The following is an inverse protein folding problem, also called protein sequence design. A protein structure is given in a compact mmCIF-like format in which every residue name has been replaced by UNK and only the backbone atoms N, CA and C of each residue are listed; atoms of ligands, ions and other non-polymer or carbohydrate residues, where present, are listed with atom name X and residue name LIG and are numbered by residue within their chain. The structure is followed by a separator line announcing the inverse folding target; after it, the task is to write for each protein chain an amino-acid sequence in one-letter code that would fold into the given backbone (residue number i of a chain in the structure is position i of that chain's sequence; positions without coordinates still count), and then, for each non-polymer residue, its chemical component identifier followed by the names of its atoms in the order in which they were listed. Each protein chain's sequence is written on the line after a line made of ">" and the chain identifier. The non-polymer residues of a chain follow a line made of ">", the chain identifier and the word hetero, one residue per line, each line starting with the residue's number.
data_IF_191707809074
#
_entry.id   IF_191707809074
#
_cell.length_a   1.000
_cell.length_b   1.000
_cell.length_c   1.000
_cell.angle_alpha   90.00
_cell.angle_beta   90.00
_cell.angle_gamma   90.00
#
_symmetry.space_group_name_H-M   'P 1'
#
loop_
_entity.id
_entity.type
_entity.pdbx_description
1 polymer ?
#
# COMPACT_ATOMS: atom_id res chain seq x y z
N UNK A 1 -28.51 12.70 -7.92
CA UNK A 1 -28.40 11.43 -7.99
C UNK A 1 -28.93 10.70 -7.52
N UNK A 2 -30.26 9.65 -8.26
CA UNK A 2 -30.96 8.76 -7.56
C UNK A 2 -30.52 7.38 -7.61
N UNK A 3 -30.71 7.28 -6.32
CA UNK A 3 -30.35 5.68 -5.94
C UNK A 3 -31.21 5.13 -6.51
N UNK A 4 -30.97 3.98 -7.91
CA UNK A 4 -31.82 3.49 -8.34
C UNK A 4 -31.04 1.63 -7.82
N UNK A 5 -32.25 0.80 -7.26
CA UNK A 5 -31.99 -0.37 -6.37
C UNK A 5 -31.81 -1.31 -8.03
N UNK A 6 -31.31 -1.80 -7.92
CA UNK A 6 -30.74 -3.32 -9.00
C UNK A 6 -31.37 -4.50 -8.85
N UNK A 7 -31.20 -5.10 -7.54
CA UNK A 7 -32.08 -5.96 -7.08
C UNK A 7 -32.27 -6.09 -5.81
N UNK A 8 -33.60 -6.68 -5.08
CA UNK A 8 -33.91 -7.43 -3.93
C UNK A 8 -33.82 -8.96 -3.43
N UNK A 9 -33.10 -8.67 -2.29
CA UNK A 9 -33.30 -10.37 -1.78
C UNK A 9 -33.68 -10.62 -0.83
N UNK A 10 -35.11 -11.01 -0.98
CA UNK A 10 -35.71 -12.34 0.59
C UNK A 10 -35.57 -13.04 1.09
N UNK A 11 -35.21 -12.75 2.62
CA UNK A 11 -34.32 -13.28 3.53
C UNK A 11 -35.41 -14.07 4.59
N UNK A 12 -34.79 -15.07 5.19
CA UNK A 12 -35.54 -15.59 6.83
C UNK A 12 -36.99 -16.38 6.38
N UNK A 13 -37.22 -16.88 7.02
CA UNK A 13 -38.63 -18.10 7.10
C UNK A 13 -39.85 -17.85 6.51
N UNK A 14 -40.21 -16.44 6.74
CA UNK A 14 -41.54 -15.83 5.47
C UNK A 14 -41.35 -15.80 3.80
N UNK A 15 -39.84 -15.69 3.66
CA UNK A 15 -39.66 -15.67 2.46
C UNK A 15 -39.55 -16.94 1.40
N UNK A 16 -40.06 -18.10 2.25
CA UNK A 16 -40.25 -19.43 2.05
C UNK A 16 -41.17 -19.45 1.13
N UNK A 17 -42.31 -18.71 1.53
CA UNK A 17 -43.93 -18.78 0.91
C UNK A 17 -43.60 -17.96 -0.51
N UNK A 18 -44.02 -19.06 -1.66
CA UNK A 18 -43.98 -18.49 -2.79
C UNK A 18 -44.94 -17.49 -3.55
N UNK A 19 -46.21 -17.44 -2.46
CA UNK A 19 -47.14 -16.14 -2.83
C UNK A 19 -46.62 -15.11 -2.64
N UNK A 20 -45.67 -15.09 -1.09
CA UNK A 20 -45.12 -13.65 -1.11
C UNK A 20 -43.68 -13.23 -2.29
N UNK A 21 -43.34 -14.40 -2.36
CA UNK A 21 -42.11 -14.06 -3.54
C UNK A 21 -42.58 -13.43 -5.07
N UNK A 22 -43.70 -14.18 -5.52
CA UNK A 22 -44.19 -14.24 -6.64
C UNK A 22 -44.79 -12.40 -6.39
N UNK A 23 -45.23 -12.12 -5.13
CA UNK A 23 -46.10 -11.31 -5.59
C UNK A 23 -45.11 -9.52 -5.24
N UNK A 24 -44.09 -9.99 -4.54
CA UNK A 24 -43.04 -9.06 -4.75
C UNK A 24 -42.28 -9.21 -6.03
N UNK A 25 -41.64 -10.27 -7.01
CA UNK A 25 -41.09 -10.09 -8.38
C UNK A 25 -42.28 -9.57 -9.27
N UNK A 26 -43.37 -9.64 -8.76
CA UNK A 26 -44.53 -9.09 -10.02
C UNK A 26 -44.31 -7.71 -9.71
N UNK A 27 -44.45 -7.03 -8.92
CA UNK A 27 -44.49 -5.75 -8.46
C UNK A 27 -42.97 -5.00 -8.92
N UNK A 28 -41.93 -5.68 -8.82
CA UNK A 28 -40.62 -4.75 -8.84
C UNK A 28 -39.71 -5.20 -10.43
N UNK A 29 -40.14 -6.37 -10.95
CA UNK A 29 -39.62 -6.89 -12.37
C UNK A 29 -40.01 -5.92 -13.14
N UNK A 30 -41.11 -5.01 -13.36
CA UNK A 30 -41.49 -3.82 -14.30
C UNK A 30 -40.60 -2.48 -14.09
N UNK A 31 -39.85 -2.48 -12.79
CA UNK A 31 -39.09 -1.76 -12.71
C UNK A 31 -37.24 -1.59 -13.09
N UNK A 32 -37.56 -2.90 -13.46
CA UNK A 32 -36.31 -3.75 -13.69
C UNK A 32 -35.27 -3.99 -12.39
N UNK A 33 -35.61 -4.03 -11.33
CA UNK A 33 -35.27 -4.55 -10.12
C UNK A 33 -35.46 -6.49 -10.15
N UNK A 34 -34.36 -7.19 -10.33
CA UNK A 34 -34.43 -8.57 -10.10
C UNK A 34 -34.73 -8.62 -8.40
N UNK A 35 -35.37 -9.82 -8.19
CA UNK A 35 -36.12 -10.23 -6.96
C UNK A 35 -35.45 -11.37 -6.75
N UNK A 36 -34.48 -12.11 -5.68
CA UNK A 36 -34.21 -13.45 -5.58
C UNK A 36 -34.70 -13.79 -4.60
N UNK A 37 -34.05 -14.63 -3.69
CA UNK A 37 -33.83 -15.33 -2.35
C UNK A 37 -33.67 -17.11 -2.60
N UNK A 38 -32.68 -16.98 -1.50
CA UNK A 38 -32.15 -18.63 -1.29
C UNK A 38 -33.04 -19.69 -1.59
N UNK A 39 -32.92 -20.91 -1.87
CA UNK A 39 -33.66 -21.73 -1.97
C UNK A 39 -34.55 -21.88 -0.82
N UNK A 40 -35.89 -21.97 -1.51
CA UNK A 40 -36.94 -22.37 -0.75
C UNK A 40 -37.00 -23.38 0.95
N UNK A 41 -36.27 -24.46 0.50
CA UNK A 41 -35.96 -25.50 1.46
C UNK A 41 -34.81 -24.81 2.80
N UNK A 42 -34.29 -23.93 2.01
CA UNK A 42 -33.26 -23.29 3.30
C UNK A 42 -33.33 -22.01 3.53
N UNK A 43 -34.36 -21.02 3.33
CA UNK A 43 -34.14 -19.42 3.95
C UNK A 43 -33.91 -19.33 4.98
N UNK A 44 -34.18 -19.84 5.85
CA UNK A 44 -34.21 -20.11 7.22
C UNK A 44 -32.78 -19.84 7.55
N UNK A 45 -31.81 -20.21 6.96
CA UNK A 45 -30.59 -20.57 7.32
C UNK A 45 -29.65 -19.33 6.47
N UNK A 46 -29.94 -18.31 5.56
CA UNK A 46 -29.31 -17.88 4.91
C UNK A 46 -28.66 -16.38 5.63
N UNK A 47 -28.62 -16.21 7.06
CA UNK A 47 -28.59 -15.44 7.72
C UNK A 47 -27.15 -15.79 8.73
N UNK A 48 -27.57 -17.09 8.95
CA UNK A 48 -26.33 -17.50 9.58
C UNK A 48 -25.13 -18.35 8.56
N UNK A 49 -25.76 -18.98 7.52
CA UNK A 49 -24.94 -19.41 6.19
C UNK A 49 -23.95 -17.96 6.11
N UNK A 50 -24.47 -16.49 5.83
CA UNK A 50 -23.67 -15.15 5.69
C UNK A 50 -23.29 -15.08 6.66
N UNK A 51 -22.98 -15.19 8.32
CA UNK A 51 -22.38 -14.98 9.36
C UNK A 51 -21.40 -15.83 9.56
N UNK A 52 -21.61 -17.58 9.20
CA UNK A 52 -20.72 -18.45 8.90
C UNK A 52 -19.55 -18.37 7.60
N UNK A 53 -20.49 -17.35 6.53
CA UNK A 53 -19.05 -17.39 5.53
C UNK A 53 -18.39 -16.00 5.79
N UNK A 54 -19.01 -15.02 6.71
CA UNK A 54 -18.61 -13.70 7.07
C UNK A 54 -17.08 -14.41 7.95
N UNK A 55 -17.53 -15.15 9.02
CA UNK A 55 -16.41 -15.80 10.10
C UNK A 55 -15.78 -16.46 8.86
N UNK A 56 -15.98 -17.16 8.42
CA UNK A 56 -14.82 -18.18 7.61
C UNK A 56 -14.03 -17.47 6.27
N UNK A 57 -14.53 -16.32 5.96
CA UNK A 57 -13.51 -15.78 5.09
C UNK A 57 -12.58 -14.70 5.62
N UNK A 58 -12.82 -14.45 7.26
CA UNK A 58 -11.78 -13.42 7.87
C UNK A 58 -11.39 -14.81 8.52
N UNK A 59 -11.20 -16.05 8.00
CA UNK A 59 -10.38 -16.99 8.32
C UNK A 59 -9.02 -17.40 7.35
N UNK A 60 -8.74 -16.76 5.42
CA UNK A 60 -8.73 -17.53 5.16
C UNK A 60 -7.26 -16.99 5.63
N UNK A 61 -6.71 -18.21 5.71
CA UNK A 61 -5.26 -18.46 6.55
C UNK A 61 -4.13 -18.60 5.93
N UNK A 62 -4.01 -17.10 6.00
CA UNK A 62 -2.74 -16.29 5.46
C UNK A 62 -2.32 -16.63 4.26
N UNK A 63 -2.14 -15.30 3.10
CA UNK A 63 -1.86 -15.55 1.88
C UNK A 63 -0.31 -15.42 1.38
N UNK A 64 0.19 -15.68 0.36
CA UNK A 64 1.94 -15.80 0.51
C UNK A 64 2.25 -14.93 -0.42
N UNK A 65 2.93 -13.73 -0.20
CA UNK A 65 3.36 -12.71 -0.71
C UNK A 65 3.64 -13.19 -2.60
N UNK A 66 3.22 -12.56 -3.73
CA UNK A 66 3.30 -13.56 -4.76
C UNK A 66 4.51 -12.66 -5.72
N UNK A 67 4.86 -11.60 -5.00
CA UNK A 67 5.83 -11.06 -5.57
C UNK A 67 6.78 -9.77 -4.34
N UNK A 68 7.85 -9.34 -4.82
CA UNK A 68 8.68 -8.33 -4.01
C UNK A 68 7.88 -7.42 -3.93
N UNK A 69 7.51 -6.75 -2.35
CA UNK A 69 6.83 -5.25 -2.67
C UNK A 69 8.23 -4.67 -1.90
N UNK A 70 8.32 -2.91 -2.39
CA UNK A 70 9.19 -2.15 -1.81
C UNK A 70 9.07 -1.37 -2.77
N UNK A 71 9.72 -0.08 -2.08
CA UNK A 71 9.85 1.38 -2.67
C UNK A 71 11.62 1.95 -3.45
N UNK A 72 11.72 2.91 -4.20
CA UNK A 72 13.18 3.14 -4.56
C UNK A 72 13.42 3.78 -3.55
N UNK A 73 14.73 3.82 -3.09
CA UNK A 73 15.41 4.60 -2.19
C UNK A 73 16.70 5.25 -2.77
N UNK A 74 16.95 6.35 -2.40
CA UNK A 74 18.00 7.28 -2.66
C UNK A 74 19.57 6.81 -1.42
N UNK A 75 20.62 6.06 -1.77
CA UNK A 75 21.62 5.73 -0.79
C UNK A 75 23.17 6.46 -0.93
N UNK A 76 24.02 6.58 -0.15
CA UNK A 76 25.20 7.35 0.21
C UNK A 76 25.46 6.53 -1.06
N UNK A 77 26.45 6.79 -1.92
CA UNK A 77 27.74 6.85 -2.75
C UNK A 77 29.63 5.69 -1.74
N UNK A 78 28.99 4.84 -2.07
CA UNK A 78 30.05 4.06 -1.46
C UNK A 78 31.47 3.45 -2.45
N UNK A 79 32.20 4.06 -2.71
CA UNK A 79 33.45 3.60 -3.47
C UNK A 79 34.17 2.37 -3.10
N UNK A 80 33.80 2.03 -2.50
CA UNK A 80 34.54 0.66 -1.79
C UNK A 80 33.86 -0.55 -2.49
N UNK A 81 32.34 -0.33 -2.88
CA UNK A 81 31.43 -1.29 -3.14
C UNK A 81 31.89 -1.15 -4.81
N UNK A 82 31.61 -2.45 -5.04
CA UNK A 82 31.61 -2.51 -6.42
C UNK A 82 30.41 -2.84 -7.32
N UNK A 83 29.05 -3.03 -6.53
CA UNK A 83 27.99 -2.83 -7.44
C UNK A 83 27.66 -0.69 -7.38
N UNK A 84 28.06 0.00 -6.53
CA UNK A 84 28.06 1.36 -6.32
C UNK A 84 29.18 1.75 -7.68
N UNK A 85 30.32 1.55 -7.64
CA UNK A 85 31.11 1.83 -8.51
C UNK A 85 30.64 1.64 -10.12
N UNK A 86 30.20 0.42 -10.30
CA UNK A 86 29.41 0.26 -11.81
C UNK A 86 28.35 1.31 -11.97
N UNK A 87 27.69 2.20 -11.25
CA UNK A 87 26.73 3.67 -11.45
C UNK A 87 27.34 4.51 -11.14
N UNK A 88 28.60 4.72 -10.76
CA UNK A 88 29.45 6.24 -10.87
C UNK A 88 29.32 7.44 -11.66
N UNK A 89 28.65 6.90 -12.56
CA UNK A 89 28.08 7.89 -13.70
C UNK A 89 26.74 8.29 -13.17
N UNK A 90 25.84 8.07 -12.63
CA UNK A 90 24.94 8.21 -12.15
C UNK A 90 24.88 9.24 -10.79
N UNK A 91 26.14 9.18 -10.04
CA UNK A 91 26.23 9.73 -9.08
C UNK A 91 25.69 11.28 -8.86
N UNK A 92 25.08 11.42 -7.79
CA UNK A 92 24.75 13.05 -8.01
C UNK A 92 24.71 13.31 -6.53
N UNK A 93 24.61 14.65 -6.18
CA UNK A 93 24.90 15.15 -5.09
C UNK A 93 23.61 16.07 -4.03
N UNK A 94 23.55 14.96 -3.15
CA UNK A 94 22.21 15.82 -2.10
C UNK A 94 22.37 17.03 -1.73
N UNK A 95 21.34 17.74 -0.61
CA UNK A 95 20.98 18.62 -0.28
C UNK A 95 22.28 19.49 0.47
N UNK A 96 22.92 18.00 1.02
CA UNK A 96 24.05 18.14 2.39
C UNK A 96 25.57 18.46 1.72
N UNK A 97 25.18 17.92 -0.04
CA UNK A 97 26.93 17.96 -0.46
C UNK A 97 27.38 16.32 -0.40
N UNK A 98 26.05 15.57 -0.12
CA UNK A 98 26.65 14.18 0.07
C UNK A 98 26.73 13.45 -1.45
N UNK A 99 27.56 12.38 -2.14
CA UNK A 99 27.15 11.75 -3.28
C UNK A 99 26.07 10.29 -2.46
N UNK A 100 25.13 10.54 -3.86
CA UNK A 100 24.28 9.62 -4.01
C UNK A 100 23.95 8.88 -5.05
N UNK A 101 23.30 7.72 -4.58
CA UNK A 101 22.70 6.96 -5.96
C UNK A 101 21.19 6.41 -5.44
N UNK A 102 20.22 7.22 -6.61
CA UNK A 102 19.15 6.69 -6.86
C UNK A 102 19.38 4.88 -7.43
N UNK A 103 17.82 4.42 -7.54
CA UNK A 103 17.45 3.22 -8.45
C UNK A 103 17.82 2.20 -7.64
N UNK A 104 18.37 2.35 -5.75
CA UNK A 104 18.10 1.14 -4.56
C UNK A 104 16.50 0.42 -4.79
N UNK A 105 16.33 -0.76 -4.94
CA UNK A 105 15.31 -1.22 -4.07
C UNK A 105 15.12 -1.50 -2.89
N UNK A 106 14.63 -0.62 -2.13
CA UNK A 106 14.16 -1.67 -0.38
C UNK A 106 12.88 -2.13 -0.24
N UNK A 107 13.24 -3.44 -0.44
CA UNK A 107 12.04 -4.56 0.13
C UNK A 107 11.85 -4.25 0.87
N UNK A 108 9.98 -4.12 1.32
CA UNK A 108 9.74 -4.30 2.77
C UNK A 108 8.76 -5.44 2.77
N UNK A 109 8.14 -6.28 1.59
CA UNK A 109 7.71 -7.26 1.88
C UNK A 109 8.42 -8.05 0.90
N UNK A 110 8.97 -9.62 1.04
CA UNK A 110 9.18 -10.45 0.29
C UNK A 110 8.31 -11.61 -0.21
N UNK A 111 8.66 -11.78 -1.30
CA UNK A 111 8.09 -13.07 -2.50
C UNK A 111 8.05 -13.99 -1.42
N UNK A 112 6.89 -15.22 -1.56
CA UNK A 112 6.68 -15.99 -0.66
C UNK A 112 6.72 -15.93 0.78
N UNK A 113 6.69 -15.24 1.25
CA UNK A 113 6.20 -14.36 2.92
C UNK A 113 5.08 -14.79 3.52
N UNK A 114 4.66 -15.46 4.18
CA UNK A 114 3.30 -16.01 4.57
C UNK A 114 2.55 -14.50 5.35
N UNK A 115 1.17 -13.87 4.57
CA UNK A 115 0.81 -12.55 5.28
C UNK A 115 -0.55 -12.98 5.92
N UNK A 116 -0.61 -12.63 7.39
CA UNK A 116 -2.28 -12.41 7.70
C UNK A 116 -3.04 -11.07 7.69
N UNK A 117 -4.44 -10.90 7.56
CA UNK A 117 -5.03 -10.04 7.10
C UNK A 117 -4.73 -8.27 8.02
N UNK A 118 -4.06 -8.23 9.09
CA UNK A 118 -3.36 -7.66 10.10
C UNK A 118 -2.52 -7.67 10.00
N UNK A 119 -1.59 -8.17 9.35
CA UNK A 119 -0.17 -7.96 9.75
C UNK A 119 0.33 -6.91 8.76
N UNK A 120 1.67 -6.20 9.78
CA UNK A 120 1.92 -5.34 8.95
C UNK A 120 3.42 -5.35 8.69
N UNK A 121 3.97 -4.81 7.43
CA UNK A 121 5.77 -4.73 6.93
C UNK A 121 5.62 -3.25 6.98
N UNK A 122 7.11 -3.08 7.39
CA UNK A 122 7.11 -1.61 7.32
C UNK A 122 9.04 -1.33 7.30
N UNK A 123 9.32 -0.63 6.72
CA UNK A 123 11.00 0.08 6.38
C UNK A 123 10.98 0.66 6.99
N UNK A 124 12.13 1.91 7.68
CA UNK A 124 12.44 3.12 8.22
C UNK A 124 13.26 3.40 6.88
N UNK A 125 12.78 5.30 6.77
CA UNK A 125 13.25 6.14 5.43
C UNK A 125 13.12 7.15 6.01
N UNK A 126 14.52 8.28 5.63
CA UNK A 126 15.07 9.33 6.24
C UNK A 126 14.90 10.59 4.52
N UNK A 127 14.51 11.29 5.08
CA UNK A 127 14.60 12.36 4.10
C UNK A 127 14.92 13.77 4.53
N UNK A 128 15.96 14.16 3.80
CA UNK A 128 16.37 15.44 4.42
C UNK A 128 15.94 16.78 3.40
N UNK A 129 16.21 18.03 3.68
CA UNK A 129 15.72 19.00 3.61
C UNK A 129 16.63 20.26 3.80
N UNK A 130 16.78 21.13 2.63
CA UNK A 130 16.68 22.59 3.65
C UNK A 130 15.73 23.38 4.19
N UNK A 131 14.62 22.97 3.82
CA UNK A 131 13.31 23.71 4.33
C UNK A 131 12.52 22.41 4.86
N UNK A 132 11.99 23.44 6.00
CA UNK A 132 10.80 22.43 6.74
C UNK A 132 9.71 22.30 5.72
N UNK A 133 9.47 23.09 5.24
CA UNK A 133 8.35 23.64 4.57
C UNK A 133 8.30 22.48 3.40
N UNK A 134 9.23 21.60 2.72
CA UNK A 134 9.22 20.76 1.72
C UNK A 134 9.41 19.20 2.55
N UNK A 135 9.22 19.07 3.42
CA UNK A 135 9.16 18.21 4.32
C UNK A 135 7.88 17.77 5.19
N UNK A 136 7.11 18.74 4.20
CA UNK A 136 5.14 18.16 5.02
C UNK A 136 4.42 17.27 4.24
N UNK A 137 4.78 17.20 3.01
CA UNK A 137 4.52 16.00 2.37
C UNK A 137 5.43 15.28 2.05
N UNK A 138 5.54 13.46 1.99
CA UNK A 138 5.87 12.39 1.49
C UNK A 138 5.61 11.71 0.24
N UNK A 139 6.04 11.68 -0.38
CA UNK A 139 5.71 10.91 -1.81
C UNK A 139 6.92 9.51 -2.03
N UNK A 140 6.57 8.43 -2.33
CA UNK A 140 6.86 7.79 -2.80
C UNK A 140 6.24 6.05 -3.39
N UNK A 141 6.49 5.59 -4.57
CA UNK A 141 5.97 4.61 -5.09
C UNK A 141 6.11 3.15 -4.55
N UNK A 142 5.26 2.39 -4.20
CA UNK A 142 4.95 0.92 -4.26
C UNK A 142 5.66 0.02 -5.53
N UNK A 143 6.67 -0.02 -5.28
CA UNK A 143 7.05 -1.20 -6.67
C UNK A 143 6.97 -2.91 -6.33
N UNK A 144 6.63 -3.18 -7.36
CA UNK A 144 6.52 -4.90 -7.43
C UNK A 144 7.44 -5.44 -7.85
N UNK A 145 8.06 -6.70 -7.54
CA UNK A 145 9.13 -7.21 -8.40
C UNK A 145 9.12 -8.52 -8.40
N UNK A 146 8.30 -9.25 -9.92
CA UNK A 146 8.20 -10.41 -10.12
C UNK A 146 9.32 -11.00 -10.46
N UNK A 147 10.46 -10.47 -10.75
CA UNK A 147 11.71 -11.66 -11.57
C UNK A 147 11.93 -12.78 -10.57
N UNK A 148 12.99 -13.41 -11.12
CA UNK A 148 13.63 -14.54 -10.49
C UNK A 148 15.08 -14.43 -9.96
N UNK A 149 15.54 -12.67 -10.23
CA UNK A 149 17.25 -12.40 -9.83
C UNK A 149 17.16 -12.52 -8.32
N UNK A 150 18.22 -13.06 -7.54
CA UNK A 150 18.05 -13.72 -6.33
C UNK A 150 18.79 -12.50 -5.61
N UNK A 151 18.57 -11.91 -4.53
CA UNK A 151 19.05 -10.72 -3.82
C UNK A 151 19.29 -9.15 -4.86
N UNK A 152 17.65 -8.99 -5.55
CA UNK A 152 17.68 -7.74 -6.25
C UNK A 152 17.98 -6.81 -5.47
N UNK A 153 18.84 -6.10 -6.12
CA UNK A 153 19.25 -4.65 -5.24
C UNK A 153 19.15 -3.41 -5.82
N UNK A 154 19.00 -3.37 -7.49
CA UNK A 154 18.61 -2.26 -7.78
C UNK A 154 17.62 -2.35 -9.53
N UNK A 155 17.42 -1.35 -9.85
CA UNK A 155 16.08 -1.18 -10.40
C UNK A 155 16.86 -1.74 -12.07
N UNK A 156 17.70 -1.43 -12.27
CA UNK A 156 18.56 -1.59 -13.48
C UNK A 156 19.10 -3.32 -13.72
N UNK A 157 18.83 -3.75 -12.75
CA UNK A 157 19.69 -5.09 -12.52
C UNK A 157 18.34 -5.97 -13.27
N UNK A 158 17.23 -5.51 -13.63
CA UNK A 158 16.26 -6.52 -14.05
C UNK A 158 14.97 -5.92 -14.11
N UNK A 159 14.85 -4.70 -15.17
CA UNK A 159 14.25 -3.35 -15.12
C UNK A 159 12.72 -3.97 -15.66
N UNK A 160 12.49 -5.03 -16.78
CA UNK A 160 11.48 -5.10 -16.85
C UNK A 160 10.72 -6.08 -16.17
N UNK A 161 11.17 -6.58 -15.16
CA UNK A 161 10.06 -7.32 -13.49
C UNK A 161 10.05 -6.51 -12.76
N UNK A 162 9.91 -5.06 -12.92
CA UNK A 162 9.74 -3.84 -12.24
C UNK A 162 8.56 -3.37 -12.69
N UNK A 163 7.59 -3.13 -11.51
CA UNK A 163 6.37 -2.46 -11.86
C UNK A 163 5.28 -1.32 -10.15
N UNK A 164 5.36 -0.27 -11.20
CA UNK A 164 4.18 0.90 -9.48
C UNK A 164 3.11 -0.07 -9.47
N UNK A 165 2.54 -0.13 -8.25
CA UNK A 165 1.27 -0.61 -8.10
C UNK A 165 0.46 0.97 -8.00
N UNK A 166 1.38 1.72 -7.14
CA UNK A 166 0.90 2.92 -6.58
C UNK A 166 1.73 3.96 -6.49
N UNK A 167 1.43 4.96 -5.74
CA UNK A 167 1.86 6.42 -5.59
C UNK A 167 1.47 6.46 -3.69
N UNK A 168 2.25 6.44 -2.65
CA UNK A 168 2.02 6.20 -1.54
C UNK A 168 1.72 8.42 -1.75
N UNK A 169 0.73 8.86 -0.88
CA UNK A 169 1.24 10.30 -0.04
C UNK A 169 0.49 10.41 0.74
N UNK A 170 1.57 11.17 2.01
CA UNK A 170 1.03 10.79 3.32
C UNK A 170 1.07 12.34 3.56
N UNK A 171 0.12 13.12 4.45
CA UNK A 171 0.58 14.31 4.90
C UNK A 171 1.57 14.86 6.14
N UNK A 172 2.44 15.34 6.12
CA UNK A 172 3.78 15.48 7.38
C UNK A 172 3.82 16.62 7.86
N UNK A 173 2.67 17.06 7.71
CA UNK A 173 2.99 18.79 8.58
C UNK A 173 2.44 18.76 9.97
N UNK A 174 2.28 17.47 10.42
CA UNK A 174 2.39 17.82 12.12
C UNK A 174 3.83 16.92 12.18
N UNK A 175 4.47 16.57 12.23
CA UNK A 175 5.77 16.24 11.97
C UNK A 175 6.86 17.02 11.99
N UNK A 176 6.63 17.92 10.44
CA UNK A 176 7.12 18.76 9.76
C UNK A 176 7.30 20.02 10.68
N UNK A 177 6.37 20.17 11.70
CA UNK A 177 6.37 21.33 12.37
C UNK A 177 7.17 21.22 13.51
N UNK A 178 7.56 19.93 14.37
CA UNK A 178 8.27 19.43 14.87
C UNK A 178 9.64 19.53 15.04
N UNK A 179 9.79 19.41 13.46
CA UNK A 179 11.23 19.30 13.38
C UNK A 179 12.51 20.42 13.69
N UNK A 180 13.73 19.69 14.46
CA UNK A 180 14.50 21.44 15.17
C UNK A 180 15.36 21.09 13.86
N UNK A 181 16.30 22.27 13.77
CA UNK A 181 17.13 22.74 12.70
C UNK A 181 18.34 21.61 13.36
N UNK A 182 18.80 20.71 12.55
CA UNK A 182 20.17 20.28 12.06
C UNK A 182 21.60 21.12 11.38
N UNK A 183 22.72 20.51 11.50
CA UNK A 183 23.59 21.45 11.10
C UNK A 183 24.64 20.39 10.78
N UNK A 184 25.42 20.31 9.46
CA UNK A 184 26.51 19.88 8.69
C UNK A 184 27.25 20.58 8.51
N UNK A 185 28.51 20.66 8.78
CA UNK A 185 29.58 21.16 8.24
C UNK A 185 30.03 21.06 7.00
N UNK A 186 29.82 21.77 5.86
CA UNK A 186 30.42 21.68 4.91
C UNK A 186 32.07 22.04 4.74
N UNK A 187 32.95 21.25 4.42
CA UNK A 187 34.38 21.35 4.45
C UNK A 187 34.54 22.94 4.18
N UNK A 188 35.06 23.42 4.85
CA UNK A 188 35.39 24.54 4.96
C UNK A 188 34.92 26.14 4.13
N UNK A 189 33.25 25.39 3.72
CA UNK A 189 32.59 26.81 3.57
C UNK A 189 31.09 27.04 4.56
N UNK A 190 31.62 26.32 5.71
CA UNK A 190 30.90 26.83 6.37
C UNK A 190 29.37 25.82 7.11
N UNK A 191 28.77 26.44 8.21
CA UNK A 191 27.79 25.31 8.81
C UNK A 191 26.49 25.57 7.72
N UNK A 192 26.09 24.08 7.09
CA UNK A 192 24.81 24.30 6.39
C UNK A 192 23.82 23.83 7.59
N UNK A 193 22.81 24.57 7.33
CA UNK A 193 21.41 24.64 8.42
C UNK A 193 20.98 23.75 7.36
N UNK A 194 19.74 22.25 8.08
CA UNK A 194 18.94 21.29 7.19
C UNK A 194 18.20 20.67 8.43
N UNK A 195 17.17 20.24 7.72
CA UNK A 195 16.05 19.51 8.25
C UNK A 195 16.18 17.63 8.11
N UNK A 196 15.59 17.11 8.67
CA UNK A 196 15.80 15.37 8.87
C UNK A 196 14.09 14.98 9.12
N UNK A 197 13.56 14.60 8.23
CA UNK A 197 12.32 13.38 8.38
C UNK A 197 12.75 11.83 8.53
N UNK A 198 12.67 11.50 9.78
CA UNK A 198 12.63 10.03 9.91
C UNK A 198 11.16 9.43 10.37
N UNK A 199 10.83 8.71 9.01
CA UNK A 199 9.67 7.86 9.38
C UNK A 199 9.83 6.20 8.87
N UNK A 200 8.64 5.33 9.17
CA UNK A 200 8.49 3.99 8.53
C UNK A 200 7.25 4.19 7.57
N UNK A 201 7.61 3.49 6.48
CA UNK A 201 6.48 3.30 5.38
C UNK A 201 5.93 1.77 6.22
N UNK A 202 4.82 1.99 5.88
CA UNK A 202 4.14 0.65 6.92
C UNK A 202 3.24 0.17 6.02
N UNK A 203 3.22 -1.17 5.47
CA UNK A 203 2.02 -1.61 4.06
C UNK A 203 1.50 -2.74 5.08
N UNK A 204 -0.14 -3.11 4.48
CA UNK A 204 -0.68 -3.63 5.71
C UNK A 204 -1.48 -4.62 4.55
N UNK A 205 -1.88 -5.77 4.01
CA UNK A 205 -2.27 -6.66 2.64
C UNK A 205 -3.43 -7.41 3.50
N UNK A 206 -4.79 -6.78 3.17
CA UNK A 206 -6.02 -7.09 3.93
C UNK A 206 -6.59 -8.23 2.76
N UNK A 207 -7.80 -8.84 3.03
CA UNK A 207 -8.59 -9.53 2.27
C UNK A 207 -8.26 -9.26 0.37
N UNK A 208 -8.94 -8.06 0.60
CA UNK A 208 -8.42 -7.66 -1.05
C UNK A 208 -7.81 -6.37 -1.48
N UNK A 209 -7.38 -5.58 -0.60
CA UNK A 209 -6.68 -4.39 -0.70
C UNK A 209 -5.36 -4.17 0.28
N UNK A 210 -4.36 -4.21 -1.06
CA UNK A 210 -3.13 -3.22 0.02
C UNK A 210 -3.71 -2.02 0.75
N UNK A 211 -3.53 -1.66 2.28
CA UNK A 211 -3.36 -0.27 2.83
C UNK A 211 -1.61 0.18 2.65
N UNK A 212 -1.31 1.54 2.67
CA UNK A 212 -0.29 2.04 3.38
C UNK A 212 -0.92 3.22 4.48
N UNK A 213 0.12 3.40 5.16
CA UNK A 213 0.46 4.68 5.95
C UNK A 213 1.89 4.52 6.20
N UNK A 214 2.00 6.41 6.79
CA UNK A 214 3.50 5.92 7.39
C UNK A 214 3.32 6.71 9.39
N UNK A 215 4.99 6.13 9.77
CA UNK A 215 4.79 6.55 11.30
C UNK A 215 5.97 6.59 11.32
N UNK A 216 5.55 7.48 12.50
CA UNK A 216 7.46 8.12 13.27
C UNK A 216 7.12 8.47 14.66
N UNK A 217 8.08 8.50 14.96
CA UNK A 217 7.91 8.81 16.62
C UNK A 217 7.59 10.18 16.96
N UNK A 218 7.45 10.47 18.23
CA UNK A 218 6.92 12.08 18.30
C UNK A 218 7.22 12.11 19.69
N UNK A 219 8.09 12.52 20.90
CA UNK A 219 8.48 12.49 22.19
C UNK A 219 8.18 11.00 23.00
N UNK A 220 8.19 9.95 22.12
CA UNK A 220 8.13 8.53 22.85
C UNK A 220 7.14 8.22 22.37
N UNK A 221 6.17 8.66 21.62
CA UNK A 221 4.66 8.54 21.34
C UNK A 221 5.08 8.02 19.78
N UNK A 222 4.48 6.68 18.92
CA UNK A 222 4.43 6.56 17.95
C UNK A 222 3.05 7.55 17.23
N UNK A 223 3.12 7.94 16.20
CA UNK A 223 2.19 8.78 15.32
C UNK A 223 2.29 8.06 14.32
N UNK A 224 1.07 8.09 13.65
CA UNK A 224 0.54 8.04 12.09
C UNK A 224 0.24 8.71 11.21
N UNK A 225 0.30 8.86 10.09
CA UNK A 225 -1.15 9.68 8.99
C UNK A 225 -0.39 8.78 7.91
N UNK A 226 -2.22 8.54 8.02
CA UNK A 226 -2.65 8.13 6.87
C UNK A 226 -2.49 7.72 5.26
N UNK A 227 -2.21 7.09 4.34
CA UNK A 227 -1.66 7.60 3.11
C UNK A 227 -2.61 7.60 2.27
N UNK A 228 -2.45 8.24 1.16
CA UNK A 228 -3.64 8.09 -0.08
C UNK A 228 -2.68 7.33 -1.28
N UNK A 229 -3.46 6.63 -1.21
CA UNK A 229 -2.74 5.65 -2.77
C UNK A 229 -3.05 6.02 -4.04
N UNK A 230 -2.77 6.28 -4.57
CA UNK A 230 -2.76 7.11 -6.18
C UNK A 230 -2.32 5.87 -7.31
N UNK A 231 -2.80 4.78 -7.38
CA UNK A 231 -2.76 3.99 -8.47
C UNK A 231 -2.93 4.70 -9.81
N UNK A 232 -1.77 3.87 -10.49
CA UNK A 232 -1.79 4.32 -12.06
C UNK A 232 -2.67 3.93 -12.77
N UNK A 233 -3.71 4.87 -13.74
CA UNK A 233 -4.97 3.94 -13.99
C UNK A 233 -4.52 3.04 -15.33
N UNK A 234 -3.13 2.89 -16.05
CA UNK A 234 -2.22 2.60 -17.10
C UNK A 234 -1.59 1.34 -16.87
N UNK A 235 -1.79 0.68 -15.03
CA UNK A 235 -1.09 0.31 -14.49
C UNK A 235 -2.12 -1.18 -14.92
N UNK A 236 -1.48 -1.72 -15.45
CA UNK A 236 -2.33 -3.25 -15.81
C UNK A 236 -2.02 -3.92 -14.49
N UNK A 237 -2.92 -4.00 -13.39
CA UNK A 237 -3.20 -5.17 -12.42
C UNK A 237 -3.13 -6.46 -12.96
N UNK A 238 -2.81 -6.98 -13.24
CA UNK A 238 -2.79 -8.58 -14.19
C UNK A 238 -3.35 -9.17 -13.41
N UNK A 239 -4.98 -9.88 -13.86
CA UNK A 239 -5.73 -10.46 -13.39
C UNK A 239 -5.43 -11.78 -12.78
N UNK A 240 -5.70 -12.05 -11.18
CA UNK A 240 -4.97 -13.46 -10.78
C UNK A 240 -5.57 -14.57 -11.41
N UNK A 241 -4.68 -14.81 -12.69
CA UNK A 241 -5.43 -16.33 -13.53
C UNK A 241 -5.73 -17.49 -12.27
N UNK A 242 -6.74 -17.77 -12.68
CA UNK A 242 -7.43 -18.93 -11.42
C UNK A 242 -6.27 -20.01 -11.73
#
# INVERSE_FOLDING_TARGET
>A
MVLTWQSVFLVGGFAANSYLFNEVKDKFSPQGIDVSRPDPNRVNKAVADGAISFYLEGFVAARMARVHYGTDVSVPYKATDVSHRTRSSEVYVDCLGIPHLDGLFSNILSKGTRVTETQEFRAPYIEHSLSRESLTTVKFPIMCYRGNVKDIQWFDEDPDMFHTLCHVEADMKSMAKGLKPRYHDVNGDGTLKYYELDYQAVLTFGTTELTAHVEWEENGITKSSPAKLIYDADAEIPSANH
#
